data_IF_511095957131
#
_entry.id   IF_511095957131
#
_cell.length_a   1.000
_cell.length_b   1.000
_cell.length_c   1.000
_cell.angle_alpha   90.00
_cell.angle_beta   90.00
_cell.angle_gamma   90.00
#
_symmetry.space_group_name_H-M   'P 1'
#
loop_
_entity.id
_entity.type
_entity.pdbx_description
1 polymer ?
#
# COMPACT_ATOMS: atom_id res chain seq x y z
N UNK A 1 5.28 3.92 -3.21
CA UNK A 1 5.89 3.78 -4.38
C UNK A 1 6.90 4.86 -5.24
N UNK A 2 7.33 4.23 -6.21
CA UNK A 2 8.47 5.24 -7.30
C UNK A 2 8.50 4.91 -8.61
N UNK A 3 8.79 5.58 -9.12
CA UNK A 3 8.75 5.27 -10.86
C UNK A 3 9.55 6.24 -11.90
N UNK A 4 9.70 6.10 -12.58
CA UNK A 4 10.69 7.14 -13.84
C UNK A 4 8.81 7.37 -14.73
N UNK A 5 9.12 8.67 -15.35
CA UNK A 5 7.96 8.86 -16.40
C UNK A 5 9.12 9.86 -17.42
N UNK A 6 8.91 9.25 -18.43
CA UNK A 6 9.35 10.26 -20.00
C UNK A 6 8.30 11.11 -20.54
N UNK A 7 8.65 12.05 -20.81
CA UNK A 7 7.62 13.08 -22.17
C UNK A 7 6.64 13.36 -21.35
N UNK A 8 6.63 13.55 -20.16
CA UNK A 8 5.40 15.01 -19.67
C UNK A 8 6.08 14.96 -18.03
N UNK A 9 6.07 16.44 -17.37
CA UNK A 9 6.47 16.58 -16.10
C UNK A 9 5.11 16.28 -15.21
N UNK A 10 4.91 15.82 -13.91
CA UNK A 10 3.74 15.74 -13.00
C UNK A 10 4.09 16.76 -12.21
N UNK A 11 2.22 17.23 -12.18
CA UNK A 11 1.96 18.14 -10.95
C UNK A 11 1.03 17.45 -10.10
N UNK A 12 1.15 17.21 -8.36
CA UNK A 12 0.14 16.33 -8.13
C UNK A 12 -0.95 17.53 -7.41
N UNK A 13 -2.31 16.32 -7.91
CA UNK A 13 -3.67 17.19 -7.61
C UNK A 13 -4.31 16.83 -6.95
N UNK A 14 -4.76 15.63 -6.77
CA UNK A 14 -5.66 14.76 -5.70
C UNK A 14 -5.09 13.66 -5.57
N UNK A 15 -5.06 13.23 -4.25
CA UNK A 15 -5.56 11.76 -4.03
C UNK A 15 -6.85 11.34 -3.41
N UNK A 16 -7.48 10.28 -3.73
CA UNK A 16 -9.03 10.07 -3.53
C UNK A 16 -9.61 8.41 -3.13
N UNK A 17 -10.30 7.92 -1.89
CA UNK A 17 -10.28 6.53 -2.20
C UNK A 17 -10.60 6.34 -3.85
N UNK A 18 -10.08 5.10 -4.47
CA UNK A 18 -10.63 4.21 -5.89
C UNK A 18 -12.15 3.89 -5.35
N UNK A 19 -13.02 3.51 -6.19
CA UNK A 19 -14.61 3.05 -5.97
C UNK A 19 -14.73 1.79 -5.18
N UNK A 20 -15.30 1.55 -4.23
CA UNK A 20 -15.58 0.52 -3.40
C UNK A 20 -14.39 -0.05 -2.41
N UNK A 21 -13.52 1.85 -2.48
CA UNK A 21 -12.72 1.26 -0.96
C UNK A 21 -13.01 1.73 -0.40
N UNK A 22 -12.92 1.64 1.13
CA UNK A 22 -12.99 1.83 2.65
C UNK A 22 -12.21 2.22 3.53
N UNK A 23 -11.76 3.08 4.21
CA UNK A 23 -11.36 3.58 5.42
C UNK A 23 -11.49 2.77 6.72
N UNK A 24 -10.71 2.02 7.39
CA UNK A 24 -10.69 1.45 8.97
C UNK A 24 -10.25 2.09 9.66
N UNK A 25 -10.49 2.47 11.24
CA UNK A 25 -10.41 2.90 12.05
C UNK A 25 -10.42 4.42 12.02
N UNK A 26 -10.59 5.27 11.53
CA UNK A 26 -11.10 6.59 11.17
C UNK A 26 -12.42 7.17 10.91
N UNK A 27 -13.18 8.29 11.40
CA UNK A 27 -13.92 8.78 11.41
C UNK A 27 -13.92 9.10 9.76
N UNK A 28 -14.69 8.18 9.09
CA UNK A 28 -14.24 8.18 7.59
C UNK A 28 -14.13 8.92 6.73
N UNK A 29 -12.99 9.18 6.18
CA UNK A 29 -12.98 10.19 5.13
C UNK A 29 -13.84 9.73 4.06
N UNK A 30 -14.70 10.29 3.46
CA UNK A 30 -15.38 10.23 2.46
C UNK A 30 -14.42 10.92 1.01
N UNK A 31 -14.27 10.00 0.74
CA UNK A 31 -13.54 10.49 -1.11
C UNK A 31 -11.97 11.21 -0.48
N UNK A 32 -11.88 11.90 0.12
CA UNK A 32 -10.21 12.57 0.10
C UNK A 32 -9.42 11.96 0.99
N UNK A 33 -7.98 11.55 0.85
CA UNK A 33 -6.88 11.04 1.43
C UNK A 33 -6.04 11.71 1.11
N UNK A 34 -5.97 13.15 0.33
CA UNK A 34 -4.45 13.86 0.13
C UNK A 34 -3.97 14.16 1.62
N UNK A 35 -4.36 14.30 2.68
CA UNK A 35 -3.91 14.75 3.51
C UNK A 35 -2.72 13.51 4.65
N UNK A 36 -2.97 12.18 4.06
CA UNK A 36 -2.62 11.37 4.33
C UNK A 36 -1.04 10.87 2.69
N UNK A 37 -1.20 10.79 2.00
CA UNK A 37 -0.26 10.75 1.02
C UNK A 37 0.39 12.06 0.48
N UNK A 38 1.63 11.87 0.30
CA UNK A 38 2.58 12.81 -0.62
C UNK A 38 3.03 12.28 -1.91
N UNK A 39 3.75 13.43 -2.77
CA UNK A 39 4.53 12.74 -3.44
C UNK A 39 5.54 14.61 -3.87
N UNK A 40 6.84 13.79 -4.32
CA UNK A 40 7.94 14.12 -4.46
C UNK A 40 8.34 13.77 -5.43
N UNK A 41 9.46 14.55 -6.32
CA UNK A 41 10.59 14.21 -7.35
C UNK A 41 11.72 14.22 -7.09
N UNK A 42 12.48 13.65 -8.18
CA UNK A 42 13.90 13.74 -8.13
C UNK A 42 14.67 13.25 -7.05
N UNK A 43 13.67 11.43 -6.54
CA UNK A 43 14.14 11.11 -5.41
C UNK A 43 15.18 10.03 -5.48
N UNK A 44 16.29 9.73 -4.47
CA UNK A 44 17.14 8.59 -4.36
C UNK A 44 17.09 7.66 -3.77
N UNK A 45 17.00 6.56 -3.70
CA UNK A 45 16.87 5.20 -3.16
C UNK A 45 17.94 4.39 -3.25
N UNK A 46 19.05 4.39 -2.47
CA UNK A 46 20.28 3.58 -2.70
C UNK A 46 20.73 3.98 -4.02
N UNK A 47 21.32 3.26 -4.45
CA UNK A 47 22.39 3.43 -6.22
C UNK A 47 20.86 4.14 -7.06
N UNK A 48 19.82 3.95 -7.19
CA UNK A 48 19.00 4.26 -7.70
C UNK A 48 18.29 5.37 -7.84
N UNK A 49 17.94 6.28 -8.88
CA UNK A 49 16.96 7.96 -9.16
C UNK A 49 15.79 7.17 -9.26
N UNK A 50 15.07 7.93 -9.27
CA UNK A 50 13.20 8.11 -9.36
C UNK A 50 12.77 9.24 -9.77
N UNK A 51 11.81 9.78 -11.05
CA UNK A 51 11.46 11.05 -10.95
C UNK A 51 10.82 11.13 -10.16
N UNK A 52 9.56 10.45 -9.75
CA UNK A 52 8.73 10.89 -8.58
C UNK A 52 8.21 9.64 -7.90
N UNK A 53 7.71 9.92 -6.63
CA UNK A 53 7.31 8.82 -5.63
C UNK A 53 5.92 9.49 -5.13
N UNK A 54 5.07 8.24 -4.95
CA UNK A 54 3.88 8.63 -3.77
C UNK A 54 4.22 7.72 -2.75
N UNK A 55 3.63 7.93 -1.42
CA UNK A 55 4.08 7.17 -0.55
C UNK A 55 2.81 7.89 0.94
N UNK A 56 2.40 7.10 1.34
CA UNK A 56 1.92 7.40 3.07
C UNK A 56 2.78 7.58 4.32
N UNK A 57 3.97 6.84 3.84
CA UNK A 57 5.15 6.96 4.90
C UNK A 57 6.09 7.83 4.43
N UNK A 58 7.01 8.61 5.40
CA UNK A 58 7.86 9.91 5.33
C UNK A 58 9.03 9.40 4.42
N UNK A 59 9.69 7.88 4.63
CA UNK A 59 10.97 7.46 4.00
C UNK A 59 12.26 8.14 4.31
N UNK A 60 11.69 9.27 5.31
CA UNK A 60 13.09 10.32 5.10
C UNK A 60 13.02 11.17 3.52
N UNK A 61 11.91 11.17 2.49
CA UNK A 61 11.86 11.40 1.43
C UNK A 61 10.63 12.43 1.35
N UNK A 62 9.49 12.44 1.97
CA UNK A 62 8.61 13.00 1.72
C UNK A 62 8.39 13.66 3.38
N UNK A 63 7.69 14.74 3.70
CA UNK A 63 7.44 15.67 4.17
C UNK A 63 6.21 16.42 4.39
N UNK A 64 5.47 16.78 5.46
CA UNK A 64 4.15 17.92 5.18
C UNK A 64 3.46 18.43 3.59
N UNK A 65 4.85 19.08 3.08
CA UNK A 65 4.75 20.12 2.32
C UNK A 65 4.46 19.38 1.14
N UNK A 66 4.95 18.15 1.21
CA UNK A 66 4.52 16.84 -0.27
C UNK A 66 3.56 16.20 -0.18
N UNK A 67 2.22 16.90 0.99
CA UNK A 67 1.20 16.04 0.53
C UNK A 67 0.05 16.86 -0.08
N UNK A 68 -1.09 15.74 -0.85
CA UNK A 68 -1.70 15.98 -1.72
C UNK A 68 -2.81 17.28 -1.19
N UNK A 69 -2.78 16.98 0.10
CA UNK A 69 -3.76 17.96 0.94
C UNK A 69 -3.50 18.50 1.97
N UNK A 70 -3.12 19.81 1.82
CA UNK A 70 -2.20 20.48 3.62
C UNK A 70 -2.93 20.89 4.22
N UNK A 71 -4.21 21.06 3.98
CA UNK A 71 -5.25 22.03 4.82
C UNK A 71 -5.72 21.20 5.85
N UNK A 72 -5.90 19.55 5.15
CA UNK A 72 -6.29 18.32 6.12
C UNK A 72 -5.05 17.04 6.46
N UNK A 73 -5.81 16.56 7.72
CA UNK A 73 -5.13 15.67 8.74
C UNK A 73 -6.12 14.59 9.15
N UNK A 74 -6.58 13.54 8.73
CA UNK A 74 -6.86 12.74 8.88
C UNK A 74 -6.65 11.47 9.69
N UNK A 75 -5.37 11.29 9.98
CA UNK A 75 -4.69 10.27 10.87
C UNK A 75 -3.37 10.92 11.33
N UNK A 76 -3.21 10.47 12.45
CA UNK A 76 -1.92 10.47 12.93
C UNK A 76 -0.79 12.44 13.42
N UNK A 77 0.06 12.61 13.22
CA UNK A 77 0.62 13.87 13.16
C UNK A 77 0.81 14.22 11.51
N UNK A 78 0.75 15.61 11.26
CA UNK A 78 0.23 15.64 10.32
C UNK A 78 1.59 16.02 9.57
N UNK A 79 2.79 15.02 9.68
CA UNK A 79 3.81 14.76 8.84
C UNK A 79 3.21 13.23 8.13
N UNK A 80 3.16 12.76 7.14
CA UNK A 80 3.22 11.63 6.08
C UNK A 80 4.12 10.48 7.37
N UNK A 81 3.43 9.82 8.26
CA UNK A 81 4.16 9.99 9.59
C UNK A 81 4.56 8.19 9.56
N UNK A 82 4.37 7.31 8.75
CA UNK A 82 4.37 6.00 8.48
C UNK A 82 3.78 4.96 8.69
N UNK A 83 3.53 4.02 9.35
CA UNK A 83 1.95 2.96 9.60
C UNK A 83 0.85 3.27 10.28
N UNK A 84 0.76 4.89 10.84
CA UNK A 84 -0.45 5.03 11.08
C UNK A 84 -1.48 4.95 9.48
N UNK A 85 -1.40 5.32 8.30
CA UNK A 85 -1.86 5.44 7.37
C UNK A 85 -1.71 4.62 5.97
N UNK A 86 -2.40 3.71 5.46
CA UNK A 86 -1.90 3.02 4.38
C UNK A 86 -3.11 2.35 3.70
N UNK A 87 -2.53 1.28 2.15
CA UNK A 87 -3.52 0.40 1.84
C UNK A 87 -2.86 -0.87 2.32
N UNK A 88 -4.18 -1.74 2.13
CA UNK A 88 -4.35 -3.03 2.62
C UNK A 88 -5.27 -3.76 1.31
N UNK A 89 -5.60 -4.92 1.12
CA UNK A 89 -6.18 -5.69 0.11
C UNK A 89 -6.95 -5.57 0.45
N UNK A 90 -8.02 -5.86 -0.86
CA UNK A 90 -9.68 -5.46 -0.42
C UNK A 90 -10.20 -6.77 0.25
N UNK A 91 -9.31 -8.32 0.40
CA UNK A 91 -9.25 -8.84 1.19
C UNK A 91 -9.04 -9.62 2.85
N UNK A 92 -8.28 -8.35 3.10
CA UNK A 92 -7.73 -7.87 4.45
C UNK A 92 -8.86 -8.23 5.38
N UNK A 93 -8.16 -8.45 6.84
CA UNK A 93 -9.39 -8.74 7.60
C UNK A 93 -8.76 -7.20 8.99
N UNK A 94 -9.54 -6.45 8.99
CA UNK A 94 -8.87 -5.82 9.89
C UNK A 94 -8.99 -6.17 11.54
N UNK A 95 -9.60 -7.18 11.90
CA UNK A 95 -9.63 -7.42 13.37
C UNK A 95 -8.72 -8.36 13.41
N UNK A 96 -7.59 -9.18 12.50
CA UNK A 96 -6.45 -9.92 12.86
C UNK A 96 -5.18 -8.86 13.38
N UNK A 97 -5.33 -7.89 13.11
CA UNK A 97 -4.37 -6.71 12.96
C UNK A 97 -2.78 -7.03 12.63
N UNK A 98 -2.50 -8.34 12.17
CA UNK A 98 -1.37 -8.39 11.18
C UNK A 98 -0.32 -7.70 11.63
N UNK A 99 0.23 -7.71 13.37
CA UNK A 99 0.98 -7.55 13.91
C UNK A 99 1.41 -6.33 14.55
N UNK A 100 0.01 -5.73 14.94
CA UNK A 100 -0.08 -4.31 15.78
C UNK A 100 -0.99 -2.84 14.93
N UNK A 101 -1.30 -3.81 13.32
CA UNK A 101 -1.79 -3.07 12.54
C UNK A 101 -3.41 -2.35 12.30
N UNK A 102 -3.83 -2.72 13.36
CA UNK A 102 -5.16 -1.80 14.00
C UNK A 102 -4.99 -0.15 13.91
N UNK A 103 -4.71 0.37 12.76
CA UNK A 103 -4.90 1.80 12.56
C UNK A 103 -5.53 2.11 11.42
N UNK A 104 -5.33 3.56 11.02
CA UNK A 104 -6.33 4.08 9.56
C UNK A 104 -5.83 3.75 8.12
N UNK A 105 -6.49 2.23 8.26
CA UNK A 105 -6.20 1.40 6.60
C UNK A 105 -6.99 1.46 5.63
N UNK A 106 -6.82 2.27 4.62
CA UNK A 106 -7.65 1.73 3.31
C UNK A 106 -7.64 0.58 2.71
N UNK A 107 -8.69 -0.21 2.42
CA UNK A 107 -9.26 -1.25 2.04
C UNK A 107 -9.70 -0.81 0.43
N UNK A 108 -8.90 -1.93 -0.42
CA UNK A 108 -8.90 -1.25 -1.89
C UNK A 108 -7.93 -0.23 -2.29
N UNK A 109 -8.21 0.71 -3.05
CA UNK A 109 -7.34 1.51 -3.82
C UNK A 109 -7.15 3.06 -3.35
N UNK A 110 -6.51 3.66 -4.05
CA UNK A 110 -5.85 4.95 -4.13
C UNK A 110 -6.13 5.26 -5.81
N UNK A 111 -6.62 6.51 -5.65
CA UNK A 111 -6.72 7.53 -7.00
C UNK A 111 -5.80 8.34 -6.75
N UNK A 112 -4.47 8.06 -7.22
CA UNK A 112 -3.79 9.64 -7.54
C UNK A 112 -3.82 10.29 -8.66
N UNK A 113 -4.20 11.46 -8.73
CA UNK A 113 -4.55 12.88 -9.96
C UNK A 113 -3.05 13.51 -10.20
N UNK A 114 -3.06 13.96 -10.81
CA UNK A 114 -1.71 14.50 -11.53
C UNK A 114 -1.93 15.73 -12.66
N UNK A 115 -1.21 16.53 -12.33
CA UNK A 115 -1.74 17.64 -13.70
C UNK A 115 -0.17 16.94 -14.65
N UNK A 116 -0.62 17.84 -16.05
CA UNK A 116 0.98 17.29 -16.91
C UNK A 116 0.71 18.66 -17.29
N UNK A 117 2.07 18.32 -16.91
CA UNK A 117 3.08 19.86 -17.51
C UNK A 117 3.48 19.14 -18.94
N UNK A 118 4.82 19.71 -19.76
CA UNK A 118 5.64 19.73 -20.82
C UNK A 118 5.44 18.65 -21.55
N UNK A 119 4.57 18.51 -21.77
CA UNK A 119 4.06 17.37 -22.62
C UNK A 119 4.45 17.18 -24.27
N UNK A 120 5.28 16.00 -24.04
CA UNK A 120 5.85 15.86 -25.67
C UNK A 120 4.78 15.37 -26.72
N UNK A 121 4.98 15.76 -27.66
CA UNK A 121 4.12 15.76 -28.93
C UNK A 121 3.39 14.02 -29.15
N UNK A 122 4.02 13.42 -28.85
CA UNK A 122 4.01 11.78 -28.80
C UNK A 122 4.20 11.36 -27.86
N UNK A 123 3.67 11.78 -26.43
CA UNK A 123 3.20 10.69 -25.50
C UNK A 123 2.46 9.81 -24.96
N UNK A 124 2.82 8.55 -24.54
CA UNK A 124 1.95 7.92 -24.98
C UNK A 124 2.16 6.83 -23.50
N UNK A 125 1.19 7.41 -22.61
CA UNK A 125 1.33 6.89 -21.20
C UNK A 125 1.89 5.28 -20.41
N UNK A 126 1.54 4.41 -21.84
CA UNK A 126 1.69 2.81 -22.04
C UNK A 126 3.29 2.67 -22.00
N UNK A 127 4.32 3.77 -22.40
CA UNK A 127 5.73 3.58 -22.71
C UNK A 127 6.45 5.05 -21.94
N UNK A 128 5.43 5.65 -21.46
CA UNK A 128 6.52 6.84 -20.63
C UNK A 128 6.70 6.12 -19.08
N UNK A 129 6.13 5.07 -18.90
CA UNK A 129 6.06 4.79 -16.94
C UNK A 129 7.39 3.82 -17.05
N UNK A 130 8.37 4.16 -16.51
CA UNK A 130 9.79 3.02 -16.38
C UNK A 130 9.83 2.87 -14.99
N UNK A 131 11.16 1.75 -14.44
CA UNK A 131 11.23 1.95 -13.37
C UNK A 131 10.57 1.45 -12.44
N UNK A 132 9.55 1.07 -11.73
CA UNK A 132 8.62 1.05 -10.84
C UNK A 132 8.98 0.05 -9.79
N UNK A 133 8.92 1.17 -8.67
CA UNK A 133 9.37 0.24 -7.49
C UNK A 133 8.17 0.01 -6.08
N UNK A 134 7.69 -0.95 -5.70
CA UNK A 134 7.01 -0.67 -4.36
C UNK A 134 7.53 -0.92 -3.51
N UNK A 135 7.70 0.15 -2.18
CA UNK A 135 8.14 -0.18 -1.21
C UNK A 135 7.21 -0.44 0.21
N UNK A 136 7.69 -0.84 0.88
CA UNK A 136 6.56 -1.69 1.87
C UNK A 136 7.41 -0.63 3.53
N UNK A 137 6.33 -0.92 4.31
CA UNK A 137 6.72 0.10 5.76
C UNK A 137 7.48 1.16 5.69
N UNK A 138 8.01 1.57 6.81
CA UNK A 138 8.32 3.33 6.90
C UNK A 138 10.02 3.92 6.74
N UNK A 139 11.20 2.61 6.04
CA UNK A 139 12.06 2.58 6.05
C UNK A 139 12.45 2.35 4.33
N UNK A 140 13.56 2.97 3.77
CA UNK A 140 13.56 2.98 2.16
C UNK A 140 14.81 1.33 1.84
N UNK A 141 14.94 1.17 3.14
CA UNK A 141 15.74 -0.25 2.83
C UNK A 141 15.20 -1.43 3.94
N UNK A 142 13.40 -1.05 3.80
CA UNK A 142 12.87 -2.65 4.13
C UNK A 142 12.65 -3.16 2.25
N UNK A 143 11.70 -4.40 2.64
CA UNK A 143 11.44 -5.11 1.22
C UNK A 143 11.03 -4.05 0.37
N UNK A 144 11.14 -4.63 -0.88
CA UNK A 144 10.81 -3.97 -2.22
C UNK A 144 10.60 -4.52 -3.16
N UNK A 145 9.72 -4.31 -3.81
CA UNK A 145 9.46 -4.85 -5.36
C UNK A 145 9.50 -4.55 -6.50
N UNK A 146 10.47 -4.97 -7.70
CA UNK A 146 9.49 -4.20 -9.29
C UNK A 146 8.05 -4.65 -9.16
N UNK A 147 7.38 -3.33 -9.89
CA UNK A 147 6.11 -3.34 -10.91
C UNK A 147 6.65 -3.47 -11.99
N UNK A 148 5.53 -3.67 -12.20
CA UNK A 148 5.32 -4.16 -13.69
C UNK A 148 3.83 -3.10 -14.38
N UNK A 149 3.70 -2.44 -15.66
CA UNK A 149 3.08 -1.59 -15.58
C UNK A 149 1.36 -2.71 -16.36
N UNK A 150 0.54 -2.34 -15.43
CA UNK A 150 -0.72 -3.40 -15.97
C UNK A 150 -1.46 -1.99 -16.46
N UNK A 151 -1.85 -2.11 -17.87
CA UNK A 151 -2.64 -0.99 -18.52
C UNK A 151 -4.27 -1.16 -18.76
N UNK A 152 -4.27 -2.17 -17.41
CA UNK A 152 -6.03 -2.44 -17.67
C UNK A 152 -5.98 -2.62 -15.71
N UNK A 153 -7.26 -2.16 -15.12
CA UNK A 153 -7.82 -2.59 -14.07
C UNK A 153 -8.47 -4.10 -14.24
N UNK A 154 -8.19 -4.80 -14.61
CA UNK A 154 -8.41 -6.38 -14.71
C UNK A 154 -7.86 -6.88 -13.57
N UNK A 155 -8.34 -7.35 -12.52
CA UNK A 155 -7.34 -7.94 -11.22
C UNK A 155 -6.53 -8.93 -11.72
N UNK A 156 -5.23 -8.80 -11.07
CA UNK A 156 -4.19 -9.78 -11.49
C UNK A 156 -4.96 -11.22 -11.00
N UNK A 157 -5.46 -11.98 -11.76
CA UNK A 157 -5.42 -13.77 -11.91
C UNK A 157 -4.70 -14.26 -10.80
N UNK A 158 -5.09 -14.45 -9.86
CA UNK A 158 -4.42 -14.25 -8.36
C UNK A 158 -2.74 -15.04 -8.48
N UNK A 159 -1.73 -14.49 -9.18
CA UNK A 159 -0.62 -14.75 -8.41
C UNK A 159 -0.52 -14.39 -7.01
N UNK A 160 -0.43 -15.54 -6.21
CA UNK A 160 -0.15 -15.41 -4.85
C UNK A 160 1.17 -14.44 -4.14
N UNK A 161 0.56 -12.94 -3.31
CA UNK A 161 2.18 -13.11 -3.43
C UNK A 161 2.51 -13.65 -2.14
N UNK A 162 3.66 -13.97 -1.58
CA UNK A 162 4.27 -14.76 -0.50
C UNK A 162 3.55 -13.87 0.40
N UNK A 163 2.97 -14.55 1.51
CA UNK A 163 2.49 -13.86 2.38
C UNK A 163 4.17 -14.61 3.37
N UNK A 164 4.53 -14.01 4.46
CA UNK A 164 5.32 -14.29 5.81
C UNK A 164 5.05 -15.59 5.93
N UNK A 165 5.65 -16.96 5.55
CA UNK A 165 5.05 -17.97 6.29
C UNK A 165 4.05 -18.59 6.70
N UNK A 166 3.21 -18.91 6.39
CA UNK A 166 2.25 -20.25 6.92
C UNK A 166 2.47 -21.25 7.02
N UNK A 167 3.86 -22.09 6.34
CA UNK A 167 4.84 -22.91 7.14
C UNK A 167 4.72 -23.13 8.65
N UNK A 168 4.67 -22.36 9.07
CA UNK A 168 4.77 -22.37 10.83
C UNK A 168 3.58 -22.79 11.65
N UNK A 169 2.48 -22.81 11.01
CA UNK A 169 1.23 -22.84 12.08
C UNK A 169 1.01 -23.96 11.85
N UNK A 170 1.07 -24.99 10.71
CA UNK A 170 0.57 -26.66 10.43
C UNK A 170 1.42 -27.41 11.54
N UNK A 171 1.87 -27.03 12.39
CA UNK A 171 2.89 -28.14 13.21
C UNK A 171 2.65 -28.14 14.49
N UNK A 172 1.42 -27.15 15.06
CA UNK A 172 1.39 -27.43 16.42
C UNK A 172 0.37 -28.04 17.22
N UNK A 173 -0.54 -29.06 16.25
CA UNK A 173 -2.34 -28.70 16.21
C UNK A 173 -2.37 -30.76 16.04
N UNK A 174 -1.52 -30.93 16.51
CA UNK A 174 -1.48 -33.13 16.08
C UNK A 174 -0.78 -33.91 17.28
N UNK A 175 -1.46 -33.90 18.34
CA UNK A 175 -1.73 -34.42 20.07
C UNK A 175 -2.32 -34.51 20.97
N UNK A 176 -3.48 -35.80 20.93
CA UNK A 176 -4.18 -35.41 21.70
C UNK A 176 -5.83 -35.67 21.33
N UNK A 177 -6.60 -36.74 21.38
CA UNK A 177 -6.70 -37.72 22.08
C UNK A 177 -7.13 -39.15 21.97
N UNK A 178 -7.16 -39.93 22.63
CA UNK A 178 -6.98 -41.61 22.38
C UNK A 178 -8.23 -42.14 23.58
N UNK A 179 -9.08 -42.41 22.62
CA UNK A 179 -9.78 -43.60 23.10
C UNK A 179 -10.31 -43.96 25.04
N UNK A 180 -11.13 -43.53 25.37
CA UNK A 180 -11.67 -44.67 26.81
C UNK A 180 -13.44 -45.31 25.98
N UNK A 181 -13.02 -46.38 25.85
CA UNK A 181 -14.44 -47.27 25.97
C UNK A 181 -14.47 -48.31 26.86
N UNK A 182 -15.38 -48.09 27.62
CA UNK A 182 -15.19 -49.22 28.94
C UNK A 182 -16.36 -50.20 28.16
N UNK A 183 -15.88 -51.77 28.14
CA UNK A 183 -17.42 -52.56 27.72
C UNK A 183 -17.56 -52.57 29.52
N UNK A 184 -18.86 -52.96 29.67
CA UNK A 184 -19.57 -53.62 30.49
C UNK A 184 -19.82 -55.40 29.93
N UNK A 185 -19.87 -56.04 30.51
CA UNK A 185 -19.66 -57.56 30.73
C UNK A 185 -20.21 -57.83 31.93
N UNK A 186 -21.39 -58.27 32.08
CA UNK A 186 -21.88 -59.53 32.97
C UNK A 186 -21.81 -59.69 34.08
N UNK A 187 -22.62 -59.81 35.06
CA UNK A 187 -23.06 -61.13 35.73
C UNK A 187 -24.41 -60.69 36.02
#
# INVERSE_FOLDING_TARGET
>A
MFFNLSGATLSPLAASLGAGSQVYGATSPVGNVGGEWASASNLAIGSNTYNYGVSAAGLGLFGPKNRFDTSSNLSGTENVGGLDFGIVTAGDNPNTGNGGLNRDLIKGSVLFTFGLTNVASNFDLTKAISNLRFQYGTATSEPSFAGSLALSPTPPKGKRVPEPSMIAALLLTGVATLRTRKQQSTQ
#
